data_IF_458164717955
#
_entry.id   IF_458164717955
#
_cell.length_a   1.000
_cell.length_b   1.000
_cell.length_c   1.000
_cell.angle_alpha   90.00
_cell.angle_beta   90.00
_cell.angle_gamma   90.00
#
_symmetry.space_group_name_H-M   'P 1'
#
loop_
_entity.id
_entity.type
_entity.pdbx_description
1 polymer ?
#
# COMPACT_ATOMS: atom_id res chain seq x y z
N UNK A 1 -11.45 44.68 -50.33
CA UNK A 1 -12.67 44.95 -50.11
C UNK A 1 -13.78 44.70 -49.97
N UNK A 2 -13.39 44.00 -48.64
CA UNK A 2 -15.18 42.33 -48.61
C UNK A 2 -16.20 43.44 -48.57
N UNK A 3 -17.23 42.61 -49.39
CA UNK A 3 -18.12 42.66 -49.89
C UNK A 3 -19.40 41.15 -49.76
N UNK A 4 -19.84 41.72 -48.18
CA UNK A 4 -21.54 41.02 -47.91
C UNK A 4 -21.63 39.67 -48.45
N UNK A 5 -22.46 39.22 -47.36
CA UNK A 5 -24.57 38.95 -47.33
C UNK A 5 -24.22 38.16 -46.22
N UNK A 6 -25.63 38.46 -45.49
CA UNK A 6 -26.68 37.92 -45.04
C UNK A 6 -27.15 36.66 -44.80
N UNK A 7 -27.30 36.35 -44.03
CA UNK A 7 -28.77 36.20 -43.06
C UNK A 7 -29.81 35.02 -43.54
N UNK A 8 -30.49 34.43 -42.59
CA UNK A 8 -31.53 33.52 -42.49
C UNK A 8 -31.56 32.26 -42.47
N UNK A 9 -31.62 31.18 -41.81
CA UNK A 9 -32.46 30.39 -41.15
C UNK A 9 -33.46 29.81 -41.52
N UNK A 10 -33.80 28.49 -40.89
CA UNK A 10 -34.50 27.48 -40.93
C UNK A 10 -35.08 26.13 -41.60
N UNK A 11 -34.75 25.34 -41.31
CA UNK A 11 -35.59 23.80 -42.01
C UNK A 11 -36.65 23.76 -42.84
N UNK A 12 -36.02 22.52 -43.30
CA UNK A 12 -36.85 21.23 -43.43
C UNK A 12 -36.50 19.84 -43.99
N UNK A 13 -36.17 18.76 -43.25
CA UNK A 13 -36.94 17.29 -43.10
C UNK A 13 -36.41 16.57 -44.41
N UNK A 14 -35.84 15.31 -44.32
CA UNK A 14 -35.92 13.92 -44.67
C UNK A 14 -34.92 13.20 -45.86
N UNK A 15 -34.43 12.91 -45.97
CA UNK A 15 -34.23 11.27 -46.07
C UNK A 15 -32.45 10.89 -45.73
N UNK A 16 -33.32 9.81 -45.17
CA UNK A 16 -32.38 8.99 -44.37
C UNK A 16 -30.76 8.31 -45.18
N UNK A 17 -30.22 7.90 -44.09
CA UNK A 17 -29.39 6.71 -44.30
C UNK A 17 -29.14 6.13 -43.24
N UNK A 18 -29.06 5.38 -42.79
CA UNK A 18 -28.96 4.25 -41.80
C UNK A 18 -27.29 3.93 -41.36
N UNK A 19 -27.10 4.48 -40.36
CA UNK A 19 -25.48 3.84 -39.74
C UNK A 19 -26.01 3.20 -38.43
N UNK A 20 -25.58 1.79 -38.49
CA UNK A 20 -25.57 1.22 -37.30
C UNK A 20 -24.26 1.59 -36.56
N UNK A 21 -24.19 2.01 -35.45
CA UNK A 21 -23.52 1.99 -35.06
C UNK A 21 -23.36 1.71 -33.39
N UNK A 22 -22.87 0.45 -32.95
CA UNK A 22 -23.12 -0.15 -31.43
C UNK A 22 -23.70 1.09 -30.17
N UNK A 23 -24.67 1.28 -29.69
CA UNK A 23 -24.52 1.26 -28.51
C UNK A 23 -23.98 0.54 -27.51
N UNK A 24 -23.18 1.54 -27.03
CA UNK A 24 -21.49 1.07 -26.31
C UNK A 24 -22.87 1.16 -25.04
N UNK A 25 -23.10 -0.13 -24.04
CA UNK A 25 -23.79 0.14 -22.90
C UNK A 25 -22.95 0.93 -21.92
N UNK A 26 -23.48 1.68 -21.69
CA UNK A 26 -23.01 2.83 -20.22
C UNK A 26 -23.25 1.64 -19.18
N UNK A 27 -22.13 1.36 -18.65
CA UNK A 27 -22.13 0.52 -17.48
C UNK A 27 -22.37 1.22 -16.39
N UNK A 28 -23.86 1.00 -16.12
CA UNK A 28 -24.16 1.45 -14.77
C UNK A 28 -23.42 1.47 -13.77
N UNK A 29 -23.07 2.62 -13.21
CA UNK A 29 -21.87 3.17 -11.85
C UNK A 29 -22.09 1.70 -11.15
N UNK A 30 -21.04 1.39 -10.66
CA UNK A 30 -21.09 0.34 -9.53
C UNK A 30 -21.68 0.98 -7.88
N UNK A 31 -22.86 -0.28 -7.82
CA UNK A 31 -23.71 0.49 -6.48
C UNK A 31 -22.18 0.11 -5.17
N UNK A 32 -22.70 1.77 -4.90
CA UNK A 32 -21.51 2.11 -3.91
C UNK A 32 -22.27 1.23 -2.30
N UNK A 33 -20.91 0.38 -1.82
CA UNK A 33 -21.50 -0.41 -0.34
C UNK A 33 -21.05 0.56 0.74
N UNK A 34 -19.61 1.09 0.84
CA UNK A 34 -19.50 2.13 1.94
C UNK A 34 -18.86 3.68 1.65
N UNK A 35 -19.32 4.73 1.91
CA UNK A 35 -18.42 5.86 1.67
C UNK A 35 -17.62 6.07 2.59
N UNK A 36 -16.53 6.40 1.95
CA UNK A 36 -15.17 6.52 2.56
C UNK A 36 -15.07 8.06 2.55
N UNK A 37 -14.21 8.90 3.50
CA UNK A 37 -13.80 10.17 4.10
C UNK A 37 -12.44 10.37 2.86
N UNK A 38 -13.15 10.74 1.52
CA UNK A 38 -11.65 10.86 0.84
C UNK A 38 -11.09 12.33 0.36
N UNK A 39 -11.50 12.88 1.59
CA UNK A 39 -10.66 14.11 1.62
C UNK A 39 -9.21 14.29 1.71
N UNK A 40 -8.40 15.00 1.18
CA UNK A 40 -6.91 14.98 1.41
C UNK A 40 -6.44 16.18 1.41
N UNK A 41 -5.42 16.21 2.52
CA UNK A 41 -4.74 17.38 2.58
C UNK A 41 -3.75 17.73 1.95
N UNK A 42 -3.68 19.56 1.34
CA UNK A 42 -2.64 19.51 -0.19
C UNK A 42 -1.56 19.67 0.68
N UNK A 43 -0.93 20.12 2.29
CA UNK A 43 0.07 20.34 2.61
C UNK A 43 0.48 19.18 3.08
N UNK A 44 0.04 18.18 3.12
CA UNK A 44 0.71 16.88 4.20
C UNK A 44 0.96 15.50 2.78
N UNK A 45 2.18 15.55 2.83
CA UNK A 45 2.98 14.34 1.48
C UNK A 45 2.91 12.98 2.62
N UNK A 46 2.32 12.43 1.57
CA UNK A 46 2.59 10.82 1.44
C UNK A 46 3.74 10.48 1.24
N UNK A 47 4.79 9.41 1.67
CA UNK A 47 5.88 9.33 1.53
C UNK A 47 6.14 7.47 0.85
N UNK A 48 4.90 6.82 1.19
CA UNK A 48 4.81 5.69 0.56
C UNK A 48 5.23 5.29 -0.78
N UNK A 49 6.34 5.10 -0.97
CA UNK A 49 7.26 4.44 -2.44
C UNK A 49 6.78 3.80 -3.51
N UNK A 50 6.87 3.75 -4.47
CA UNK A 50 6.92 2.75 -5.18
C UNK A 50 8.26 2.26 -5.77
N UNK A 51 8.87 1.05 -6.46
CA UNK A 51 9.70 1.30 -6.19
C UNK A 51 10.35 1.58 -8.27
N UNK A 52 9.60 2.48 -9.25
CA UNK A 52 9.98 3.09 -10.14
C UNK A 52 9.58 4.92 -9.82
N UNK A 53 9.44 4.96 -8.60
CA UNK A 53 9.02 6.36 -7.75
C UNK A 53 9.88 7.39 -7.98
N UNK A 54 10.11 8.50 -8.10
CA UNK A 54 11.29 9.51 -8.39
C UNK A 54 11.53 9.79 -6.64
N UNK A 55 12.34 9.50 -5.83
CA UNK A 55 12.42 9.78 -5.03
C UNK A 55 12.34 11.50 -4.59
N UNK A 56 11.58 11.55 -3.43
CA UNK A 56 11.68 13.19 -3.55
C UNK A 56 13.39 13.78 -2.48
N UNK A 57 13.87 14.25 -3.27
CA UNK A 57 15.18 14.67 -2.80
C UNK A 57 15.34 15.87 -2.49
N UNK A 58 15.93 16.40 -1.63
CA UNK A 58 16.51 17.63 -1.16
C UNK A 58 18.43 17.88 -1.09
N UNK A 59 18.31 19.24 -1.66
CA UNK A 59 19.58 19.08 -2.33
C UNK A 59 20.53 20.46 -1.26
N UNK A 60 20.81 20.67 -0.43
CA UNK A 60 21.68 21.92 0.33
C UNK A 60 22.79 21.97 -0.17
N UNK A 61 23.57 23.32 -0.74
CA UNK A 61 24.94 23.37 -0.33
C UNK A 61 25.38 23.45 0.91
N UNK A 62 26.46 22.78 1.47
CA UNK A 62 26.77 23.02 2.65
C UNK A 62 27.50 24.23 3.18
N UNK A 63 27.96 25.13 2.17
CA UNK A 63 28.42 26.38 2.84
C UNK A 63 27.42 27.17 3.14
N UNK A 64 26.27 26.64 2.78
CA UNK A 64 24.98 27.83 3.38
C UNK A 64 24.42 27.21 3.99
N UNK A 65 24.28 26.09 4.73
CA UNK A 65 23.83 25.85 5.80
C UNK A 65 23.98 25.97 7.07
N UNK A 66 23.18 26.86 7.89
CA UNK A 66 23.79 28.00 9.34
C UNK A 66 23.49 26.85 10.58
N UNK A 67 22.55 25.82 10.16
CA UNK A 67 22.01 24.86 11.65
C UNK A 67 21.54 23.83 10.10
N UNK A 68 21.99 22.78 11.30
CA UNK A 68 21.66 21.06 10.92
C UNK A 68 20.41 20.24 11.31
N UNK A 69 19.94 21.24 12.10
CA UNK A 69 18.55 20.68 12.53
C UNK A 69 17.26 20.98 11.55
N UNK A 70 17.11 19.75 11.78
CA UNK A 70 15.77 19.29 11.01
C UNK A 70 14.69 18.98 11.51
N UNK A 71 13.13 19.05 11.30
CA UNK A 71 11.87 18.53 12.02
C UNK A 71 10.98 18.75 11.31
N UNK A 72 10.38 17.80 11.71
CA UNK A 72 8.58 17.42 10.63
C UNK A 72 7.68 16.67 11.91
N UNK A 73 6.31 16.58 11.36
CA UNK A 73 5.45 15.60 11.68
C UNK A 73 5.48 14.40 11.18
N UNK A 74 5.19 13.28 11.88
CA UNK A 74 5.02 12.16 11.44
C UNK A 74 3.59 11.51 11.79
N UNK A 75 2.89 10.85 10.66
CA UNK A 75 1.70 9.92 11.14
C UNK A 75 1.29 8.50 10.44
N UNK A 76 1.54 7.13 10.98
CA UNK A 76 2.32 6.35 10.10
C UNK A 76 0.87 5.19 10.94
N UNK A 77 0.42 4.22 10.56
CA UNK A 77 0.39 3.04 11.06
C UNK A 77 1.41 1.46 10.92
N UNK A 78 2.13 1.80 10.01
CA UNK A 78 3.18 0.97 9.70
C UNK A 78 4.55 0.79 10.42
N UNK A 79 4.29 -0.52 10.91
CA UNK A 79 5.80 -1.04 11.64
C UNK A 79 7.19 -0.79 11.78
N UNK A 80 7.80 -0.32 9.97
CA UNK A 80 9.01 -0.69 9.34
C UNK A 80 9.21 0.79 8.33
N UNK A 81 9.97 1.15 8.05
CA UNK A 81 10.45 1.89 6.88
C UNK A 81 11.17 3.00 7.09
N UNK A 82 11.59 3.62 5.91
CA UNK A 82 12.81 4.80 5.83
C UNK A 82 11.70 6.05 5.65
N UNK A 83 12.30 6.90 7.06
CA UNK A 83 11.78 8.27 7.50
C UNK A 83 12.47 9.12 6.18
N UNK A 84 13.67 9.05 6.71
CA UNK A 84 14.72 10.06 5.65
C UNK A 84 16.27 9.46 5.72
N UNK A 85 16.65 9.42 4.61
CA UNK A 85 18.10 9.23 4.22
C UNK A 85 18.97 10.30 3.94
N UNK A 86 20.31 10.71 4.46
CA UNK A 86 20.84 11.77 4.42
C UNK A 86 22.27 10.95 3.72
N UNK A 87 23.14 11.41 3.01
CA UNK A 87 24.24 11.68 2.92
C UNK A 87 24.70 13.26 2.38
N UNK A 88 26.38 13.21 3.12
CA UNK A 88 27.31 14.02 2.59
C UNK A 88 28.18 13.69 1.84
N UNK A 89 28.62 14.30 0.85
CA UNK A 89 30.20 14.18 -0.12
C UNK A 89 30.40 12.74 -0.92
N UNK A 90 30.15 11.93 -0.08
CA UNK A 90 30.62 10.24 -0.50
C UNK A 90 29.79 9.56 -0.02
N UNK A 91 29.58 8.51 -0.14
CA UNK A 91 28.72 7.32 -0.18
C UNK A 91 28.82 6.34 0.89
N UNK A 92 30.39 6.54 1.40
CA UNK A 92 30.62 6.31 2.94
C UNK A 92 30.34 6.94 4.01
N UNK A 93 29.42 8.15 4.13
CA UNK A 93 29.29 8.64 4.90
C UNK A 93 27.86 9.22 5.24
N UNK A 94 27.37 8.65 5.76
CA UNK A 94 25.60 8.51 6.08
C UNK A 94 24.87 8.29 7.26
N UNK A 95 23.37 9.47 7.46
CA UNK A 95 22.74 9.43 8.10
C UNK A 95 21.54 8.27 8.05
N UNK A 96 20.70 7.43 8.71
CA UNK A 96 19.47 7.39 8.48
C UNK A 96 18.56 7.15 9.64
N UNK A 97 17.31 7.75 9.32
CA UNK A 97 16.11 7.75 10.17
C UNK A 97 14.84 7.03 9.77
N UNK A 98 15.02 5.59 10.38
CA UNK A 98 13.76 4.91 10.36
C UNK A 98 13.52 4.46 11.35
N UNK A 99 11.63 3.34 10.98
CA UNK A 99 11.22 3.21 12.25
C UNK A 99 11.33 1.53 11.50
N UNK A 100 11.85 0.86 12.62
CA UNK A 100 11.77 -0.80 13.01
C UNK A 100 11.16 -1.44 14.30
N UNK A 101 10.24 -2.21 13.88
CA UNK A 101 9.99 -2.83 15.06
C UNK A 101 8.48 -1.98 16.14
N UNK A 102 8.02 -0.86 15.29
CA UNK A 102 7.27 0.30 15.42
C UNK A 102 8.34 1.31 16.35
N UNK A 103 9.64 1.54 16.40
CA UNK A 103 10.18 2.49 17.37
C UNK A 103 11.34 2.97 16.50
N UNK A 104 11.40 4.22 16.72
CA UNK A 104 12.70 5.06 15.32
C UNK A 104 13.80 4.47 15.82
N UNK A 105 14.53 4.39 14.99
CA UNK A 105 15.65 3.95 15.07
C UNK A 105 16.72 4.77 13.87
N UNK A 106 18.32 5.11 14.65
CA UNK A 106 19.07 5.37 13.75
C UNK A 106 20.29 4.33 13.45
N UNK A 107 20.56 5.26 12.35
CA UNK A 107 21.73 4.33 11.90
C UNK A 107 22.70 5.12 11.43
N UNK A 108 24.16 5.50 11.79
CA UNK A 108 25.14 6.16 11.12
C UNK A 108 26.18 5.83 10.70
N UNK A 109 26.71 5.62 9.80
CA UNK A 109 27.60 5.37 8.81
C UNK A 109 28.53 6.40 8.75
N UNK A 110 29.95 6.64 9.63
CA UNK A 110 30.95 7.34 9.56
C UNK A 110 32.35 6.97 9.42
N UNK A 111 32.89 6.71 8.16
CA UNK A 111 33.86 6.30 7.78
C UNK A 111 34.21 4.25 7.67
N UNK A 112 34.72 3.84 9.16
CA UNK A 112 34.30 2.12 9.20
C UNK A 112 33.68 2.10 10.35
N UNK A 113 32.90 3.35 10.95
CA UNK A 113 32.15 2.71 12.24
C UNK A 113 30.52 2.68 11.52
N UNK A 114 29.55 1.97 11.88
CA UNK A 114 28.47 1.82 11.62
C UNK A 114 27.65 1.95 13.50
N UNK A 115 26.97 2.54 13.67
CA UNK A 115 26.15 2.83 14.78
C UNK A 115 24.67 2.53 14.27
N UNK A 116 23.96 1.49 15.16
CA UNK A 116 22.39 1.46 15.30
C UNK A 116 21.68 1.42 16.69
N UNK A 117 21.47 2.63 16.69
CA UNK A 117 20.35 2.72 18.32
C UNK A 117 19.09 2.96 17.71
N UNK A 118 18.28 2.27 18.24
CA UNK A 118 16.70 2.52 18.48
C UNK A 118 16.23 2.81 20.06
N UNK A 119 15.57 3.84 20.30
CA UNK A 119 14.89 3.83 21.30
C UNK A 119 13.35 5.01 21.20
N UNK A 120 12.99 5.22 22.33
CA UNK A 120 11.61 6.45 22.47
C UNK A 120 10.34 5.31 22.99
N UNK A 121 9.47 6.29 22.16
CA UNK A 121 8.12 5.51 22.08
C UNK A 121 7.39 4.72 21.03
N UNK A 122 6.31 4.22 21.21
CA UNK A 122 5.37 3.41 19.86
C UNK A 122 5.70 5.23 19.06
N UNK A 123 5.88 4.67 17.43
CA UNK A 123 5.24 5.55 16.65
C UNK A 123 4.06 5.03 15.57
N UNK A 124 3.98 4.07 15.51
CA UNK A 124 3.01 3.96 14.53
C UNK A 124 1.56 3.87 15.28
N UNK A 125 1.33 4.70 16.25
CA UNK A 125 -0.16 4.66 16.50
C UNK A 125 -1.26 5.78 15.87
N UNK A 126 -1.17 5.92 14.57
CA UNK A 126 -1.53 6.70 13.59
C UNK A 126 -2.27 7.91 14.05
N UNK A 127 -1.54 8.59 15.24
CA UNK A 127 -1.24 9.98 15.80
C UNK A 127 -0.16 10.75 15.14
N UNK A 128 -0.28 11.98 14.92
CA UNK A 128 0.70 12.62 14.37
C UNK A 128 1.58 13.07 15.72
N UNK A 129 2.97 12.89 15.69
CA UNK A 129 4.37 13.35 16.35
C UNK A 129 5.17 13.83 15.54
N UNK A 130 5.72 14.84 16.27
CA UNK A 130 6.55 15.89 15.91
C UNK A 130 7.99 15.40 16.06
N UNK A 131 8.73 15.11 15.04
CA UNK A 131 10.11 14.30 15.42
C UNK A 131 11.01 15.25 14.88
N UNK A 132 12.16 16.10 15.44
CA UNK A 132 13.64 16.36 15.46
C UNK A 132 14.96 15.55 15.21
N UNK A 133 15.76 16.04 14.57
CA UNK A 133 16.88 15.70 14.82
C UNK A 133 18.16 16.89 14.53
N UNK A 134 18.82 16.75 15.58
CA UNK A 134 20.24 17.98 15.70
C UNK A 134 21.38 17.57 15.72
N UNK A 135 21.66 18.55 15.39
CA UNK A 135 23.70 18.35 16.03
C UNK A 135 23.97 19.48 16.80
N UNK A 136 24.42 18.84 18.19
CA UNK A 136 24.20 20.34 19.36
C UNK A 136 25.70 19.28 19.67
N UNK A 137 26.34 20.47 20.68
CA UNK A 137 27.40 19.95 21.39
C UNK A 137 28.53 18.52 21.25
N UNK A 138 28.49 18.50 19.76
CA UNK A 138 29.38 16.70 18.96
C UNK A 138 28.44 15.68 19.84
N UNK A 139 26.87 15.75 19.45
CA UNK A 139 25.89 15.15 19.54
C UNK A 139 24.44 14.89 18.44
N UNK A 140 24.52 14.01 17.82
CA UNK A 140 23.48 13.82 17.17
C UNK A 140 21.86 13.73 18.55
N UNK A 141 21.41 14.68 18.37
CA UNK A 141 19.91 14.20 18.93
C UNK A 141 18.96 13.87 18.59
N UNK A 142 18.05 12.96 19.01
CA UNK A 142 16.80 12.71 17.97
C UNK A 142 15.76 12.67 18.97
N UNK A 143 14.82 13.80 18.91
CA UNK A 143 13.40 13.96 19.61
C UNK A 143 12.27 13.68 19.17
N UNK A 144 11.44 13.11 20.32
CA UNK A 144 9.89 12.95 19.89
C UNK A 144 9.03 13.94 21.02
N UNK A 145 8.56 14.75 20.27
CA UNK A 145 7.46 15.90 21.01
C UNK A 145 8.32 16.62 22.01
N UNK A 146 9.67 17.18 21.49
CA UNK A 146 10.25 18.03 22.56
C UNK A 146 11.32 16.79 23.88
N UNK A 147 10.85 15.60 23.69
CA UNK A 147 11.93 14.50 24.60
C UNK A 147 13.08 14.23 23.68
N UNK A 148 14.47 14.42 24.19
CA UNK A 148 15.25 13.69 23.56
C UNK A 148 15.41 11.92 24.08
N UNK A 149 15.38 11.66 23.31
CA UNK A 149 15.18 9.74 23.04
C UNK A 149 16.62 9.28 22.47
N UNK A 150 17.21 9.83 21.39
CA UNK A 150 18.34 9.12 21.02
C UNK A 150 19.46 10.51 21.27
N UNK A 151 20.50 9.77 21.71
CA UNK A 151 21.60 10.78 21.76
C UNK A 151 22.99 10.24 21.35
N UNK A 152 23.77 10.27 20.03
CA UNK A 152 24.58 9.60 19.26
C UNK A 152 26.02 10.30 19.60
N UNK A 153 27.18 10.44 20.59
CA UNK A 153 28.54 11.12 19.83
C UNK A 153 28.85 11.21 18.80
N UNK A 154 29.02 12.08 18.33
CA UNK A 154 29.40 12.60 16.46
C UNK A 154 30.63 13.03 17.21
N UNK A 155 32.25 12.15 16.70
CA UNK A 155 33.44 12.63 16.88
C UNK A 155 33.73 13.78 16.18
N UNK A 156 32.64 14.47 14.92
CA UNK A 156 33.32 15.59 14.29
C UNK A 156 32.38 16.95 14.69
N UNK A 157 33.11 18.31 15.07
CA UNK A 157 32.60 19.41 15.06
C UNK A 157 32.04 19.68 13.68
N UNK A 158 30.63 20.53 14.27
CA UNK A 158 29.57 21.19 13.37
C UNK A 158 30.43 22.30 12.56
N UNK A 159 31.50 22.81 12.93
CA UNK A 159 32.32 23.74 12.40
C UNK A 159 33.50 23.33 11.18
N UNK A 160 33.55 22.07 11.05
CA UNK A 160 34.37 20.74 10.26
C UNK A 160 33.04 20.90 9.06
N UNK A 161 32.44 20.92 9.04
CA UNK A 161 31.32 21.03 7.56
C UNK A 161 31.18 22.32 7.46
N UNK A 162 31.81 23.54 8.07
CA UNK A 162 31.00 24.74 7.24
C UNK A 162 32.41 25.55 6.72
N UNK A 163 33.85 24.45 6.44
CA UNK A 163 34.50 25.00 5.69
C UNK A 163 34.78 23.88 4.59
N UNK A 164 33.81 23.23 4.29
CA UNK A 164 33.57 22.36 3.35
C UNK A 164 33.15 22.43 2.63
N UNK A 165 33.53 22.07 0.87
CA UNK A 165 32.66 22.28 -0.72
C UNK A 165 31.97 20.76 -0.35
N UNK A 166 30.94 20.96 -0.73
CA UNK A 166 29.93 19.75 -0.75
C UNK A 166 28.28 19.96 -1.05
N UNK A 167 27.74 18.91 -0.78
CA UNK A 167 26.16 18.92 -1.14
C UNK A 167 25.57 17.91 0.23
N UNK A 168 24.91 18.80 0.89
CA UNK A 168 23.93 17.60 1.50
C UNK A 168 23.03 17.22 0.97
N UNK A 169 22.39 15.84 0.54
CA UNK A 169 21.60 15.27 -0.08
C UNK A 169 20.71 14.93 1.25
N UNK A 170 19.20 14.86 1.17
CA UNK A 170 18.46 13.81 1.92
C UNK A 170 17.09 13.48 1.13
N UNK A 171 17.07 12.19 0.85
CA UNK A 171 15.65 11.40 0.60
C UNK A 171 14.95 11.54 1.17
N UNK A 172 13.59 11.81 1.17
CA UNK A 172 12.49 11.57 2.22
C UNK A 172 11.67 10.45 1.41
N UNK A 173 11.36 9.49 2.90
CA UNK A 173 10.65 8.00 2.59
C UNK A 173 11.38 6.93 1.62
N UNK A 174 12.61 7.64 1.09
CA UNK A 174 13.49 5.92 0.57
C UNK A 174 15.13 6.51 0.75
N UNK A 175 16.05 5.77 0.24
CA UNK A 175 17.42 5.63 0.59
C UNK A 175 17.82 7.05 -0.74
N UNK A 176 18.70 7.56 -0.24
CA UNK A 176 19.26 8.62 -1.19
C UNK A 176 19.81 7.50 -2.94
N UNK A 177 19.43 7.68 -3.84
CA UNK A 177 20.25 6.77 -4.82
C UNK A 177 21.71 7.00 -5.02
N UNK A 178 22.14 5.80 -5.20
CA UNK A 178 23.47 5.43 -4.98
C UNK A 178 24.27 5.49 -4.38
N UNK A 179 23.47 4.98 -2.77
CA UNK A 179 23.84 4.91 -1.94
C UNK A 179 24.16 3.24 -1.18
N UNK A 180 24.83 3.02 -1.07
CA UNK A 180 24.58 1.43 -0.32
C UNK A 180 25.19 1.50 1.36
N UNK A 181 23.59 0.97 1.60
CA UNK A 181 23.30 0.63 3.12
C UNK A 181 23.49 -0.39 3.09
N UNK A 182 24.13 -1.43 4.56
CA UNK A 182 24.26 -2.16 4.60
C UNK A 182 23.68 -2.68 5.74
N UNK A 183 22.33 -2.27 5.57
CA UNK A 183 21.01 -2.31 6.65
C UNK A 183 19.94 -3.13 6.02
N UNK A 184 19.28 -4.32 7.17
CA UNK A 184 18.17 -4.82 6.87
C UNK A 184 16.85 -4.42 7.41
N UNK A 185 16.52 -4.19 6.22
CA UNK A 185 15.04 -2.74 6.11
C UNK A 185 14.20 -2.53 4.88
N UNK A 186 13.09 -3.36 4.96
CA UNK A 186 12.35 -2.73 3.69
C UNK A 186 12.41 -1.07 3.96
N UNK A 187 12.85 -0.17 2.81
CA UNK A 187 12.78 1.06 2.44
C UNK A 187 11.01 1.58 2.62
N UNK A 188 10.67 0.78 2.20
CA UNK A 188 8.78 1.30 1.91
C UNK A 188 8.41 2.20 3.21
N UNK A 189 7.58 3.03 3.34
CA UNK A 189 6.56 3.49 4.44
C UNK A 189 5.67 3.80 4.13
N UNK A 190 4.04 3.66 4.95
CA UNK A 190 2.78 3.97 4.55
C UNK A 190 3.06 5.22 5.63
N UNK A 191 3.38 5.95 5.27
CA UNK A 191 3.30 7.47 6.26
C UNK A 191 2.85 8.58 5.80
N UNK A 192 2.64 9.74 6.32
CA UNK A 192 2.71 11.03 6.25
C UNK A 192 3.37 11.80 6.74
N UNK A 193 3.98 12.88 5.98
CA UNK A 193 4.69 13.92 6.29
C UNK A 193 4.19 15.62 6.54
N UNK A 194 4.23 16.36 7.37
CA UNK A 194 3.91 17.71 7.44
C UNK A 194 4.68 18.50 8.41
N UNK A 195 4.19 19.79 8.20
CA UNK A 195 4.85 20.67 9.27
C UNK A 195 6.53 20.82 9.01
N UNK A 196 7.45 20.66 7.86
CA UNK A 196 8.51 20.15 7.86
C UNK A 196 9.46 21.24 7.89
N UNK A 197 10.92 21.37 8.72
CA UNK A 197 11.53 22.00 8.67
C UNK A 197 12.86 21.90 8.42
N UNK A 198 13.69 21.55 7.19
CA UNK A 198 14.92 20.74 6.97
C UNK A 198 15.90 21.85 6.81
N UNK A 199 17.08 21.38 8.12
CA UNK A 199 17.93 22.70 7.76
C UNK A 199 17.77 23.60 7.97
N UNK A 200 16.72 24.27 8.10
CA UNK A 200 16.34 26.18 8.08
C UNK A 200 16.47 26.70 6.62
N UNK A 201 16.12 25.50 6.08
CA UNK A 201 16.41 25.91 4.39
C UNK A 201 14.99 25.51 3.37
N UNK A 202 14.87 25.92 2.58
CA UNK A 202 13.67 25.79 1.64
C UNK A 202 13.46 24.55 1.10
N UNK A 203 12.31 24.01 1.29
CA UNK A 203 11.96 22.78 0.73
C UNK A 203 10.85 22.62 -0.62
N UNK A 204 10.77 23.36 -1.19
CA UNK A 204 9.99 23.95 -2.44
C UNK A 204 9.65 22.11 -3.02
N UNK A 205 10.84 21.51 -3.26
CA UNK A 205 10.49 20.17 -4.10
C UNK A 205 9.42 19.17 -3.43
N UNK A 206 9.41 19.56 -1.87
CA UNK A 206 8.24 18.51 -1.77
C UNK A 206 6.84 18.95 -2.09
N UNK A 207 6.77 20.56 -1.68
CA UNK A 207 5.42 20.72 -2.17
C UNK A 207 5.12 20.22 -3.62
N UNK A 208 5.85 20.40 -4.50
CA UNK A 208 5.84 19.77 -6.11
C UNK A 208 5.87 18.61 -6.07
N UNK A 209 5.85 17.60 -5.36
CA UNK A 209 6.03 16.32 -5.14
C UNK A 209 4.52 16.34 -4.51
N UNK A 210 4.34 16.78 -3.67
CA UNK A 210 2.37 16.84 -3.80
C UNK A 210 1.47 17.06 -4.54
N UNK A 211 1.75 18.11 -5.20
CA UNK A 211 0.74 18.53 -6.49
C UNK A 211 1.14 17.71 -7.88
N UNK A 212 2.16 16.53 -7.51
CA UNK A 212 2.48 16.06 -8.99
C UNK A 212 1.15 15.03 -9.20
N UNK A 213 0.70 14.36 -8.35
CA UNK A 213 -0.32 13.47 -8.00
C UNK A 213 -1.10 13.34 -6.87
N UNK A 214 -2.56 13.17 -7.01
CA UNK A 214 -3.07 12.60 -5.92
C UNK A 214 -2.72 11.62 -4.93
N UNK A 215 -2.10 10.53 -5.27
CA UNK A 215 -1.75 9.37 -5.05
C UNK A 215 -0.50 9.99 -3.46
N UNK A 216 -0.09 11.42 -4.15
CA UNK A 216 0.89 11.92 -2.79
C UNK A 216 0.35 12.55 -2.08
N UNK A 217 -0.95 12.77 -1.66
CA UNK A 217 -1.19 13.56 -0.48
C UNK A 217 -2.03 12.57 0.22
N UNK A 218 -2.15 12.71 1.30
CA UNK A 218 -3.03 11.80 2.58
C UNK A 218 -3.60 12.04 2.91
N UNK A 219 -5.31 11.07 3.24
CA UNK A 219 -6.36 11.26 3.82
C UNK A 219 -5.89 12.48 5.50
N UNK A 220 -7.39 12.91 5.62
CA UNK A 220 -7.33 13.72 7.06
C UNK A 220 -7.89 12.95 7.69
N UNK A 221 -8.52 11.85 7.83
CA UNK A 221 -9.21 10.92 8.82
C UNK A 221 -8.30 9.22 8.18
N UNK A 222 -7.70 8.46 9.15
CA UNK A 222 -7.14 7.26 8.28
C UNK A 222 -7.49 5.98 9.33
N UNK A 223 -7.55 5.02 9.70
CA UNK A 223 -7.37 3.75 10.44
C UNK A 223 -6.82 2.48 9.87
N UNK A 224 -6.21 1.92 10.87
CA UNK A 224 -5.32 0.72 10.39
C UNK A 224 -6.30 -0.02 9.38
N UNK A 225 -5.22 -0.86 8.39
CA UNK A 225 -5.76 -1.95 7.08
C UNK A 225 -5.19 -1.68 6.11
N UNK A 226 -4.96 -2.59 5.06
CA UNK A 226 -4.70 -2.49 3.81
C UNK A 226 -5.69 -1.65 3.08
N UNK A 227 -5.54 -0.40 2.17
CA UNK A 227 -6.51 0.24 1.40
C UNK A 227 -6.19 0.02 -0.28
N UNK A 228 -7.09 -1.17 -1.38
CA UNK A 228 -7.26 -1.34 -2.14
C UNK A 228 -8.17 -0.42 -2.92
N UNK A 229 -7.72 0.80 -4.45
CA UNK A 229 -8.59 1.67 -4.50
C UNK A 229 -9.47 1.25 -5.58
N UNK A 230 -9.62 -0.18 -6.21
CA UNK A 230 -9.77 -0.75 -7.30
C UNK A 230 -9.39 -0.61 -8.51
N UNK A 231 -8.21 -0.72 -8.30
CA UNK A 231 -7.07 -0.17 -9.86
C UNK A 231 -5.63 -1.24 -10.08
N UNK A 232 -5.59 -2.21 -9.15
CA UNK A 232 -4.83 -2.75 -9.19
C UNK A 232 -4.68 -3.96 -8.35
N UNK A 233 -3.61 -4.63 -8.24
CA UNK A 233 -3.16 -5.66 -7.33
C UNK A 233 -1.93 -5.90 -6.09
N UNK A 234 -1.94 -6.97 -5.78
CA UNK A 234 -0.56 -6.95 -4.90
C UNK A 234 -0.14 -8.25 -5.22
N UNK A 235 0.99 -8.73 -5.79
CA UNK A 235 1.34 -10.20 -5.89
C UNK A 235 2.91 -10.88 -5.14
N UNK A 236 2.13 -12.09 -4.31
CA UNK A 236 3.27 -12.56 -3.55
C UNK A 236 3.57 -14.11 -3.83
N UNK A 237 5.28 -14.13 -3.85
CA UNK A 237 5.91 -15.81 -4.16
C UNK A 237 4.94 -16.76 -2.87
N UNK A 238 4.02 -17.74 -3.40
CA UNK A 238 3.50 -18.34 -2.27
C UNK A 238 4.11 -19.20 -0.94
N UNK A 239 5.66 -19.47 -1.45
CA UNK A 239 6.73 -19.83 -0.23
C UNK A 239 6.55 -18.96 0.72
N UNK A 240 6.13 -17.61 0.61
CA UNK A 240 6.49 -16.35 1.87
C UNK A 240 5.52 -17.12 2.33
N UNK A 241 4.28 -17.60 2.63
CA UNK A 241 3.58 -18.24 3.34
C UNK A 241 3.62 -19.24 3.78
N UNK A 242 4.58 -19.97 3.36
CA UNK A 242 5.00 -21.75 3.91
C UNK A 242 5.06 -21.60 5.63
N UNK A 243 4.61 -22.05 6.09
CA UNK A 243 5.01 -22.67 7.40
C UNK A 243 6.13 -23.78 7.68
N UNK A 244 7.22 -24.08 8.80
CA UNK A 244 7.73 -24.86 8.75
C UNK A 244 6.62 -26.07 9.48
N UNK A 245 6.10 -26.98 8.62
CA UNK A 245 4.84 -27.93 9.20
C UNK A 245 5.89 -29.13 9.35
N UNK A 246 5.55 -29.91 10.74
CA UNK A 246 5.95 -30.88 11.12
C UNK A 246 5.33 -32.17 9.84
N UNK A 247 5.74 -32.93 10.03
CA UNK A 247 5.85 -34.72 9.17
C UNK A 247 4.11 -34.62 9.46
N UNK A 248 3.59 -34.91 10.46
CA UNK A 248 2.52 -34.93 10.94
C UNK A 248 1.37 -33.96 10.09
N UNK A 249 1.94 -32.57 9.99
CA UNK A 249 1.29 -31.61 9.17
C UNK A 249 0.85 -32.04 7.89
N UNK A 250 2.32 -32.16 7.65
CA UNK A 250 2.30 -31.92 5.86
C UNK A 250 1.19 -33.10 5.27
N UNK A 251 1.22 -34.41 6.03
CA UNK A 251 0.37 -35.43 5.70
C UNK A 251 -1.13 -34.82 5.57
N UNK A 252 -1.36 -33.80 6.50
CA UNK A 252 -2.85 -32.99 6.32
C UNK A 252 -2.44 -31.69 6.02
N UNK A 253 -2.20 -31.50 4.92
CA UNK A 253 -2.40 -30.22 4.18
C UNK A 253 -3.03 -29.59 4.11
N UNK A 254 -3.49 -27.94 4.38
CA UNK A 254 -5.05 -27.05 4.72
C UNK A 254 -4.29 -26.02 4.29
N UNK A 255 -4.70 -25.54 3.23
CA UNK A 255 -5.04 -23.74 3.13
C UNK A 255 -6.14 -22.92 3.86
N UNK A 256 -5.36 -21.86 4.81
CA UNK A 256 -5.74 -21.15 5.45
C UNK A 256 -6.03 -19.54 4.94
N UNK A 257 -6.94 -18.69 4.35
CA UNK A 257 -6.78 -17.65 4.57
C UNK A 257 -8.35 -17.13 5.18
N UNK A 258 -7.89 -15.88 6.04
CA UNK A 258 -8.54 -15.27 6.90
C UNK A 258 -8.30 -13.89 6.23
N UNK A 259 -9.69 -12.75 6.10
CA UNK A 259 -10.09 -12.00 5.27
C UNK A 259 -10.82 -10.83 6.42
N UNK A 260 -9.97 -9.74 7.08
CA UNK A 260 -11.11 -8.63 7.69
C UNK A 260 -11.13 -7.73 6.57
N UNK A 261 -12.72 -7.85 5.93
CA UNK A 261 -12.60 -6.91 4.95
C UNK A 261 -13.94 -5.78 5.21
N UNK A 262 -13.75 -4.40 4.38
CA UNK A 262 -14.43 -3.43 4.59
C UNK A 262 -14.80 -2.88 3.24
N UNK A 263 -15.83 -3.48 2.24
CA UNK A 263 -15.65 -3.22 0.88
C UNK A 263 -16.30 -1.41 0.92
N UNK A 264 -15.89 -1.04 -0.35
CA UNK A 264 -16.51 0.39 -1.08
C UNK A 264 -17.23 -0.32 -2.10
N UNK A 265 -16.71 -1.38 -2.66
CA UNK A 265 -17.87 -2.01 -3.78
C UNK A 265 -18.12 -3.55 -3.51
N UNK A 266 -19.15 -4.22 -3.35
CA UNK A 266 -19.08 -5.24 -2.98
C UNK A 266 -18.81 -6.13 -4.35
N UNK A 267 -17.57 -6.10 -4.96
CA UNK A 267 -17.21 -6.34 -6.41
C UNK A 267 -15.50 -6.23 -6.40
N UNK A 268 -15.05 -7.59 -7.13
CA UNK A 268 -13.87 -7.69 -7.19
C UNK A 268 -13.14 -8.84 -6.83
N UNK A 269 -12.00 -9.49 -7.23
CA UNK A 269 -10.88 -10.38 -6.54
C UNK A 269 -10.82 -10.14 -4.88
N UNK A 270 -10.47 -10.55 -3.91
CA UNK A 270 -10.17 -10.54 -2.98
C UNK A 270 -8.41 -11.45 -2.32
N UNK A 271 -8.85 -12.89 -3.25
CA UNK A 271 -7.44 -13.79 -3.11
C UNK A 271 -7.47 -14.36 -4.68
N UNK A 272 -6.58 -14.82 -5.00
CA UNK A 272 -6.14 -15.79 -5.91
C UNK A 272 -4.77 -16.62 -5.89
N UNK A 273 -4.64 -17.40 -6.52
CA UNK A 273 -3.70 -18.45 -6.49
C UNK A 273 -3.45 -19.13 -8.50
N UNK A 274 -2.34 -18.19 -8.46
CA UNK A 274 -1.44 -18.58 -10.11
C UNK A 274 -0.73 -19.87 -10.50
N UNK A 275 -1.03 -21.16 -10.92
CA UNK A 275 0.14 -21.80 -11.21
C UNK A 275 1.69 -21.45 -11.72
N UNK A 276 2.54 -21.71 -11.80
CA UNK A 276 3.98 -22.08 -12.44
C UNK A 276 3.86 -21.45 -14.06
N UNK A 277 2.66 -21.87 -14.54
CA UNK A 277 2.48 -21.68 -15.82
C UNK A 277 1.38 -20.46 -15.84
N UNK A 278 1.02 -19.57 -14.95
CA UNK A 278 0.03 -18.40 -14.40
C UNK A 278 -1.41 -18.59 -15.14
N UNK A 279 -1.44 -20.34 -15.07
CA UNK A 279 -3.03 -20.23 -14.72
C UNK A 279 -3.74 -20.11 -13.53
N UNK A 280 -4.90 -19.67 -13.66
CA UNK A 280 -6.00 -19.57 -12.69
C UNK A 280 -5.90 -20.81 -11.51
N UNK A 281 -5.56 -21.38 -10.28
CA UNK A 281 -5.53 -22.59 -10.03
C UNK A 281 -7.03 -22.41 -8.99
N UNK A 282 -7.21 -21.37 -8.15
CA UNK A 282 -7.54 -20.79 -7.18
C UNK A 282 -8.17 -19.20 -6.95
N UNK A 283 -9.78 -19.07 -7.01
CA UNK A 283 -10.21 -17.38 -6.52
C UNK A 283 -10.96 -17.21 -5.87
N UNK A 284 -11.28 -16.20 -5.30
CA UNK A 284 -12.08 -15.94 -4.36
C UNK A 284 -12.26 -14.35 -4.96
N UNK A 285 -14.09 -14.04 -5.16
CA UNK A 285 -14.52 -13.15 -5.54
C UNK A 285 -15.68 -12.77 -5.05
N UNK A 286 -16.15 -11.41 -4.70
CA UNK A 286 -17.10 -10.49 -4.73
C UNK A 286 -18.11 -10.55 -6.01
N UNK A 287 -19.27 -11.00 -6.17
CA UNK A 287 -19.63 -10.49 -7.44
C UNK A 287 -21.12 -9.50 -7.18
N UNK A 288 -21.05 -8.56 -7.41
CA UNK A 288 -22.23 -7.92 -6.85
C UNK A 288 -23.72 -8.19 -7.90
N UNK A 289 -23.50 -8.21 -8.94
CA UNK A 289 -23.96 -8.59 -10.38
C UNK A 289 -25.16 -9.77 -9.90
N UNK A 290 -24.76 -10.79 -9.29
CA UNK A 290 -24.96 -12.07 -8.85
C UNK A 290 -25.49 -12.24 -7.59
N UNK A 291 -25.00 -10.86 -6.76
CA UNK A 291 -25.08 -11.13 -5.31
C UNK A 291 -25.12 -12.34 -4.39
N UNK A 292 -23.61 -12.53 -4.89
CA UNK A 292 -22.87 -13.86 -4.14
C UNK A 292 -21.22 -13.69 -3.90
N UNK A 293 -20.95 -14.77 -3.51
CA UNK A 293 -19.47 -14.78 -3.90
C UNK A 293 -19.13 -16.10 -4.54
N UNK A 294 -17.83 -15.93 -5.69
CA UNK A 294 -17.34 -17.08 -6.23
C UNK A 294 -16.70 -17.36 -6.02
N UNK A 295 -16.03 -18.86 -5.55
CA UNK A 295 -15.36 -19.68 -5.35
C UNK A 295 -14.72 -20.22 -6.36
N UNK A 296 -13.68 -20.18 -7.85
CA UNK A 296 -13.03 -20.75 -8.60
C UNK A 296 -11.96 -21.37 -8.74
N UNK A 297 -11.84 -23.06 -8.81
CA UNK A 297 -11.40 -24.02 -8.62
C UNK A 297 -10.99 -24.57 -10.11
N UNK A 298 -9.49 -24.39 -10.74
CA UNK A 298 -9.19 -24.95 -12.08
C UNK A 298 -10.61 -24.66 -13.28
N UNK A 299 -11.01 -23.67 -12.75
CA UNK A 299 -12.11 -23.13 -14.15
C UNK A 299 -13.11 -23.87 -13.57
N UNK A 300 -13.81 -24.46 -12.75
CA UNK A 300 -15.01 -24.55 -12.25
C UNK A 300 -15.22 -23.90 -10.86
N UNK A 301 -16.27 -23.40 -10.95
CA UNK A 301 -16.89 -22.09 -10.36
C UNK A 301 -17.88 -22.52 -9.39
N UNK A 302 -17.63 -22.43 -7.96
CA UNK A 302 -18.84 -22.91 -6.68
C UNK A 302 -19.10 -21.45 -6.12
N UNK A 303 -20.35 -21.53 -5.97
CA UNK A 303 -21.24 -20.18 -5.25
C UNK A 303 -21.44 -20.15 -4.09
N UNK A 304 -22.20 -19.04 -3.49
CA UNK A 304 -22.41 -19.22 -2.59
C UNK A 304 -24.46 -18.87 -2.31
N UNK A 305 -25.01 -18.97 -1.52
CA UNK A 305 -26.37 -18.31 -1.55
C UNK A 305 -26.63 -17.23 -1.47
N UNK A 306 -25.60 -16.38 -1.24
CA UNK A 306 -25.76 -15.03 -1.35
C UNK A 306 -24.47 -14.44 -0.54
N UNK A 307 -24.28 -12.82 -0.51
CA UNK A 307 -23.35 -11.91 0.15
C UNK A 307 -24.62 -12.06 1.60
N UNK A 308 -23.31 -11.99 2.24
CA UNK A 308 -23.50 -11.47 3.64
C UNK A 308 -24.44 -10.56 3.59
N UNK A 309 -25.83 -10.06 4.98
CA UNK A 309 -26.48 -8.72 4.66
C UNK A 309 -25.47 -7.68 5.13
N UNK A 310 -24.59 -7.79 6.19
CA UNK A 310 -23.79 -6.97 6.85
C UNK A 310 -22.34 -6.45 6.31
N UNK A 311 -21.88 -7.23 4.46
CA UNK A 311 -21.31 -6.65 3.89
C UNK A 311 -21.06 -5.21 3.77
N UNK A 312 -22.28 -4.64 3.77
CA UNK A 312 -21.84 -2.67 3.46
C UNK A 312 -22.38 -2.25 4.99
N UNK A 313 -21.97 -2.75 5.53
CA UNK A 313 -21.94 -2.16 7.17
C UNK A 313 -21.03 -0.98 7.37
N UNK A 314 -20.29 -1.40 7.35
CA UNK A 314 -19.09 0.35 7.28
C UNK A 314 -18.36 -1.05 8.15
N UNK A 315 -18.56 -1.78 8.71
CA UNK A 315 -17.79 -2.42 10.09
C UNK A 315 -16.74 -3.53 9.16
N UNK A 316 -16.00 -3.75 9.35
CA UNK A 316 -15.05 -5.13 9.20
C UNK A 316 -15.54 -6.29 9.33
N UNK A 317 -15.92 -6.97 8.32
CA UNK A 317 -16.28 -8.44 8.27
C UNK A 317 -15.44 -9.32 8.39
N UNK A 318 -15.49 -10.28 9.26
CA UNK A 318 -14.38 -11.71 9.23
C UNK A 318 -14.81 -12.59 8.88
N UNK A 319 -13.92 -13.06 7.63
CA UNK A 319 -13.90 -13.93 6.87
C UNK A 319 -12.97 -15.08 6.80
N UNK A 320 -13.12 -16.53 6.38
CA UNK A 320 -12.34 -17.73 6.48
C UNK A 320 -12.54 -18.26 5.20
N UNK A 321 -11.73 -18.92 4.64
CA UNK A 321 -11.72 -19.61 3.66
C UNK A 321 -10.45 -20.63 4.40
N UNK A 322 -11.02 -22.08 4.29
CA UNK A 322 -10.47 -23.02 4.66
C UNK A 322 -10.36 -24.60 3.56
N UNK A 323 -9.41 -24.68 2.94
CA UNK A 323 -9.29 -25.90 2.12
C UNK A 323 -8.20 -27.48 3.50
N UNK A 324 -9.12 -28.16 3.62
CA UNK A 324 -9.05 -29.37 3.76
C UNK A 324 -9.36 -30.73 4.02
N UNK A 325 -9.10 -31.69 4.02
CA UNK A 325 -9.27 -33.00 3.89
C UNK A 325 -10.74 -32.84 2.81
N UNK A 326 -10.34 -32.57 1.41
CA UNK A 326 -10.83 -32.12 0.66
C UNK A 326 -12.15 -31.26 0.49
N UNK A 327 -12.38 -30.67 1.52
CA UNK A 327 -13.34 -29.66 1.37
C UNK A 327 -13.12 -28.38 2.02
N UNK A 328 -13.61 -27.73 1.07
CA UNK A 328 -13.67 -26.20 1.14
C UNK A 328 -14.77 -25.21 1.99
N UNK A 329 -14.26 -24.89 3.04
CA UNK A 329 -15.35 -23.61 3.92
C UNK A 329 -15.11 -22.78 3.54
N UNK A 330 -16.10 -21.81 3.57
CA UNK A 330 -15.90 -20.49 3.40
C UNK A 330 -17.04 -19.70 4.77
N UNK A 331 -16.43 -19.66 5.68
CA UNK A 331 -17.25 -19.19 7.00
C UNK A 331 -16.90 -17.34 6.31
N UNK A 332 -18.25 -16.52 6.56
CA UNK A 332 -18.46 -15.52 6.64
C UNK A 332 -18.82 -14.57 7.66
N UNK A 333 -18.40 -14.34 8.55
CA UNK A 333 -19.35 -13.97 10.06
C UNK A 333 -19.90 -15.26 10.58
N UNK A 334 -21.51 -15.04 10.07
CA UNK A 334 -22.35 -16.01 10.50
C UNK A 334 -22.85 -17.53 9.94
N UNK A 335 -22.62 -17.11 8.49
CA UNK A 335 -22.77 -18.11 7.50
C UNK A 335 -21.86 -19.14 7.01
N UNK A 336 -21.85 -19.86 6.81
CA UNK A 336 -20.77 -20.84 6.60
C UNK A 336 -21.17 -21.72 5.14
N UNK A 337 -20.32 -22.03 3.98
CA UNK A 337 -20.65 -22.57 2.65
C UNK A 337 -19.62 -23.25 3.06
N UNK A 338 -19.59 -24.56 2.13
CA UNK A 338 -19.27 -26.13 2.14
C UNK A 338 -19.27 -26.39 0.79
N UNK A 339 -18.30 -26.82 0.10
CA UNK A 339 -17.96 -27.25 -0.79
C UNK A 339 -17.16 -28.86 -0.70
N UNK A 340 -17.42 -29.75 -1.48
CA UNK A 340 -16.49 -31.01 -1.50
C UNK A 340 -15.67 -31.19 -2.91
N UNK A 341 -14.45 -31.11 -3.21
CA UNK A 341 -13.74 -31.32 -4.18
C UNK A 341 -13.29 -32.45 -4.10
N UNK A 342 -12.92 -33.01 -5.58
CA UNK A 342 -12.30 -34.17 -5.99
C UNK A 342 -10.78 -34.52 -5.51
N UNK A 343 -10.39 -35.79 -5.20
CA UNK A 343 -8.96 -35.74 -5.14
C UNK A 343 -7.84 -35.55 -5.82
N UNK A 344 -8.27 -35.19 -7.10
CA UNK A 344 -7.26 -34.94 -7.59
C UNK A 344 -7.53 -33.11 -7.73
N UNK A 345 -8.15 -32.48 -7.64
CA UNK A 345 -8.02 -30.94 -7.47
C UNK A 345 -7.70 -30.97 -6.37
N UNK A 346 -7.47 -31.40 -4.60
CA UNK A 346 -7.21 -31.54 -3.75
C UNK A 346 -5.42 -31.47 -3.86
N UNK A 347 -5.08 -32.42 -4.45
CA UNK A 347 -3.68 -32.92 -4.79
C UNK A 347 -2.91 -31.91 -5.66
N UNK A 348 -3.88 -31.34 -7.19
CA UNK A 348 -3.19 -30.31 -7.74
C UNK A 348 -3.44 -28.73 -6.94
N UNK A 349 -3.77 -28.79 -5.95
CA UNK A 349 -3.67 -27.63 -5.02
C UNK A 349 -2.56 -27.57 -4.15
N UNK A 350 -2.90 -28.49 -3.67
CA UNK A 350 -1.31 -29.07 -2.60
C UNK A 350 -0.18 -28.78 -4.08
N UNK A 351 -0.02 -29.18 -4.76
CA UNK A 351 0.93 -29.06 -5.66
C UNK A 351 1.63 -27.43 -5.90
N UNK A 352 0.53 -27.14 -6.36
CA UNK A 352 0.30 -25.28 -6.41
C UNK A 352 0.73 -24.47 -5.54
N UNK A 353 0.57 -24.95 -4.73
CA UNK A 353 0.53 -24.47 -3.26
C UNK A 353 2.09 -24.46 -3.10
N UNK A 354 2.95 -25.69 -3.00
CA UNK A 354 3.82 -25.94 -2.62
C UNK A 354 5.02 -25.57 -3.71
N UNK A 355 4.67 -25.27 -5.12
CA UNK A 355 5.66 -25.05 -5.79
C UNK A 355 6.30 -23.76 -6.18
N UNK A 356 7.43 -23.52 -6.12
CA UNK A 356 8.45 -22.27 -5.82
C UNK A 356 7.68 -21.02 -6.67
N UNK A 357 7.53 -21.24 -7.64
CA UNK A 357 7.00 -20.41 -8.97
C UNK A 357 5.74 -20.05 -8.94
N UNK A 358 4.74 -20.44 -7.89
CA UNK A 358 3.49 -19.97 -7.39
C UNK A 358 3.04 -18.83 -7.24
N UNK A 359 2.07 -18.33 -7.46
CA UNK A 359 2.32 -16.55 -7.30
C UNK A 359 0.85 -16.33 -6.49
N UNK A 360 0.46 -15.59 -5.81
CA UNK A 360 -0.67 -15.03 -5.10
C UNK A 360 -1.15 -13.75 -4.89
N UNK A 361 -1.96 -13.81 -5.24
CA UNK A 361 -2.95 -12.27 -5.66
C UNK A 361 -3.39 -11.80 -4.84
N UNK A 362 -3.81 -10.49 -4.33
CA UNK A 362 -4.66 -9.61 -3.49
C UNK A 362 -5.50 -8.89 -4.22
N UNK A 363 -6.57 -8.70 -3.93
CA UNK A 363 -7.28 -7.39 -5.00
C UNK A 363 -7.38 -7.20 -6.22
N UNK A 364 -7.17 -8.41 -6.66
CA UNK A 364 -6.66 -8.23 -8.62
C UNK A 364 -6.01 -9.89 -9.39
N UNK A 365 -5.84 -9.43 -10.68
CA UNK A 365 -5.47 -10.47 -11.20
C UNK A 365 -4.81 -9.54 -12.64
N UNK A 366 -3.40 -9.79 -13.40
CA UNK A 366 -3.00 -8.92 -14.38
C UNK A 366 -4.10 -9.22 -15.14
N UNK A 367 -4.55 -8.11 -15.99
CA UNK A 367 -4.88 -7.56 -17.41
C UNK A 367 -4.84 -9.10 -18.08
N UNK A 368 -3.47 -9.48 -18.34
CA UNK A 368 -3.44 -10.75 -19.20
C UNK A 368 -4.27 -11.99 -19.27
N UNK A 369 -4.50 -12.13 -17.74
CA UNK A 369 -5.66 -13.38 -17.78
C UNK A 369 -7.48 -12.49 -17.63
N UNK A 370 -7.31 -11.35 -17.43
CA UNK A 370 -8.99 -11.01 -17.66
C UNK A 370 -9.43 -10.89 -18.89
N UNK A 371 -8.43 -11.99 -19.82
CA UNK A 371 -9.13 -11.47 -21.04
C UNK A 371 -10.58 -12.27 -21.53
N UNK A 372 -10.72 -13.52 -20.55
CA UNK A 372 -12.31 -13.88 -21.18
C UNK A 372 -12.82 -13.36 -20.58
N UNK A 373 -14.27 -13.81 -21.05
CA UNK A 373 -15.34 -12.69 -21.37
C UNK A 373 -16.46 -12.00 -20.06
N UNK A 374 -15.51 -12.53 -18.47
CA UNK A 374 -15.93 -12.10 -17.83
C UNK A 374 -14.77 -11.48 -16.86
N UNK A 375 -14.74 -10.07 -17.61
CA UNK A 375 -13.95 -9.43 -16.46
C UNK A 375 -13.85 -9.29 -15.00
N UNK A 376 -12.71 -9.77 -14.18
CA UNK A 376 -12.77 -10.29 -12.84
C UNK A 376 -12.15 -8.75 -12.59
N UNK A 377 -13.05 -7.72 -11.98
CA UNK A 377 -13.06 -6.78 -11.24
C UNK A 377 -11.76 -6.72 -10.28
N UNK A 378 -10.91 -4.82 -10.23
CA UNK A 378 -10.36 -5.14 -9.03
C UNK A 378 -11.14 -4.97 -7.70
N UNK A 379 -11.00 -5.18 -6.24
CA UNK A 379 -11.12 -5.34 -4.88
C UNK A 379 -11.19 -3.71 -4.82
N UNK A 380 -12.06 -2.79 -4.61
CA UNK A 380 -12.36 -1.81 -3.93
C UNK A 380 -12.87 -1.65 -2.25
N UNK A 381 -11.86 -1.39 -1.46
CA UNK A 381 -12.22 -1.36 -0.36
C UNK A 381 -10.68 -1.86 0.72
N UNK A 382 -11.12 -2.04 2.42
CA UNK A 382 -9.65 -2.02 3.37
C UNK A 382 -10.04 -3.51 3.82
N UNK A 383 -8.68 -3.79 4.19
CA UNK A 383 -8.33 -5.27 3.63
C UNK A 383 -7.60 -6.12 5.02
N UNK A 384 -7.43 -6.29 5.89
CA UNK A 384 -6.53 -7.12 6.58
C UNK A 384 -6.45 -8.78 6.16
N UNK A 385 -5.49 -9.25 5.67
CA UNK A 385 -4.84 -10.37 5.28
C UNK A 385 -4.19 -11.27 6.21
N UNK A 386 -4.23 -12.64 6.82
CA UNK A 386 -3.47 -13.50 7.01
C UNK A 386 -3.67 -14.91 6.26
N UNK A 387 -2.35 -15.49 5.94
CA UNK A 387 -2.39 -16.26 5.08
C UNK A 387 -1.59 -17.47 6.49
N UNK A 388 -1.81 -18.70 6.29
CA UNK A 388 -1.31 -19.69 6.90
C UNK A 388 -1.06 -19.19 8.59
N UNK A 389 -1.99 -18.67 9.19
CA UNK A 389 -1.46 -17.99 10.52
C UNK A 389 -0.66 -16.74 10.38
N UNK A 390 -0.16 -16.40 9.25
CA UNK A 390 0.82 -15.21 9.01
C UNK A 390 0.17 -14.00 8.64
N UNK A 391 0.11 -12.80 9.44
CA UNK A 391 -0.04 -11.65 8.25
C UNK A 391 0.33 -11.28 7.25
N UNK A 392 -0.24 -10.23 6.42
CA UNK A 392 0.20 -10.44 5.24
C UNK A 392 0.24 -9.09 5.02
N UNK A 393 1.74 -8.32 5.22
CA UNK A 393 2.57 -6.98 4.95
C UNK A 393 2.28 -7.14 3.09
N UNK A 394 1.94 -5.86 2.77
CA UNK A 394 1.83 -5.47 1.52
C UNK A 394 2.85 -4.86 1.06
N UNK A 395 3.91 -4.35 1.88
CA UNK A 395 5.27 -4.10 1.45
C UNK A 395 6.23 -4.95 1.21
N UNK A 396 5.59 -5.99 1.51
CA UNK A 396 6.56 -7.66 1.53
C UNK A 396 6.04 -8.10 -0.22
N UNK A 397 5.46 -7.22 -0.71
CA UNK A 397 4.73 -7.63 -2.07
C UNK A 397 5.51 -7.45 -3.16
N UNK A 398 6.26 -8.74 -4.10
CA UNK A 398 7.09 -8.36 -5.11
C UNK A 398 6.52 -8.03 -6.20
N UNK A 399 5.41 -7.41 -6.29
CA UNK A 399 4.42 -6.47 -6.84
C UNK A 399 3.48 -5.07 -5.89
N UNK A 400 2.84 -4.52 -6.43
CA UNK A 400 2.36 -3.99 -5.39
C UNK A 400 2.00 -2.35 -6.01
N UNK A 401 0.22 -2.43 -6.97
CA UNK A 401 -0.17 -1.28 -7.12
C UNK A 401 0.28 0.28 -6.67
N UNK A 402 0.64 1.14 -7.24
CA UNK A 402 0.99 2.02 -6.27
C UNK A 402 0.20 2.93 -5.41
N UNK A 403 -1.13 2.88 -6.23
CA UNK A 403 -2.38 3.49 -5.50
C UNK A 403 -2.45 2.28 -4.29
N UNK A 404 -1.99 1.06 -3.51
CA UNK A 404 -2.41 0.65 -2.45
C UNK A 404 -1.37 0.75 -1.51
N UNK A 405 -2.39 1.58 -0.27
CA UNK A 405 -1.83 1.34 0.98
C UNK A 405 -1.80 0.30 1.85
N UNK A 406 -0.78 0.53 2.44
CA UNK A 406 -0.17 -0.93 3.11
C UNK A 406 -0.95 -0.97 4.56
N UNK A 407 -1.03 0.02 5.00
CA UNK A 407 -0.91 -0.17 6.51
C UNK A 407 -2.07 0.84 6.94
N UNK A 408 -2.23 2.24 5.85
CA UNK A 408 -3.29 3.06 5.71
C UNK A 408 -4.60 2.78 5.00
N UNK A 409 -5.59 3.58 5.97
CA UNK A 409 -7.68 2.84 4.93
C UNK A 409 -8.13 4.11 5.63
N UNK A 410 -8.55 5.07 4.69
CA UNK A 410 -9.52 6.13 5.05
C UNK A 410 -10.50 5.59 5.38
N UNK A 411 -11.23 6.55 6.38
CA UNK A 411 -11.97 6.17 7.43
C UNK A 411 -13.77 6.30 6.77
N UNK A 412 -14.48 5.89 7.28
CA UNK A 412 -16.04 5.70 6.74
C UNK A 412 -16.60 7.08 7.00
N UNK A 413 -17.36 7.44 5.94
CA UNK A 413 -17.72 8.84 6.11
C UNK A 413 -18.64 8.33 7.18
N UNK A 414 -19.32 9.56 8.05
CA UNK A 414 -20.45 9.62 9.13
C UNK A 414 -21.80 9.60 9.00
N UNK A 415 -21.84 10.84 7.55
CA UNK A 415 -22.91 11.01 7.14
C UNK A 415 -24.34 10.62 6.51
N UNK A 416 -23.54 9.03 6.54
CA UNK A 416 -24.52 8.09 5.39
C UNK A 416 -25.33 6.90 5.78
N UNK A 417 -24.93 7.01 7.79
CA UNK A 417 -25.92 5.81 8.54
C UNK A 417 -26.70 6.17 8.94
N UNK A 418 -27.65 7.43 8.99
CA UNK A 418 -28.91 8.16 9.33
C UNK A 418 -29.46 7.87 8.73
N UNK A 419 -30.13 7.52 7.28
CA UNK A 419 -31.18 6.88 6.14
C UNK A 419 -30.62 5.93 5.73
N UNK A 420 -31.16 5.07 6.32
CA UNK A 420 -31.80 3.53 5.95
C UNK A 420 -32.38 2.98 7.03
#
# INVERSE_FOLDING_TARGET
MDVLFKVSSLLLWLLGSSVLGETRHLSKPADICVAIENQKSPGVLYVGQHQSDAVPLLQFQISDIHSFESSFELRTFDPEGVIFHGNMRTEESWFLLSLQDRFLQVHLHEGSSLIRISSGPVINDGHWKRISVAIKNSFILVSVDNDDIIKVNHLGDITQFQEEIGVLKIGIGALVPNTSVPVHINPSLDGCLRNWDWVKQDSKVLYQTIESSESRKCWDTIVPGSYFPGSGFAEFDSLFFHTNLSQAEAENWSLTVELSLRPVISNGVLFAVLDFQSNLSLSLCLNETQQLVALTIFGKTLESHGLPPNLCSGQSQEWRLTLANHTVSLKMAETEEKWIISEGEFQQLRETWEHPDSVIYLGGLPETLSASSTQMPYFHGCVHVKIQGKPVDMDMARKKHSDIRAHSCPAVALHVLENK
#
